data_IF_182055347256
#
_entry.id   IF_182055347256
#
_cell.length_a   1.000
_cell.length_b   1.000
_cell.length_c   1.000
_cell.angle_alpha   90.00
_cell.angle_beta   90.00
_cell.angle_gamma   90.00
#
_symmetry.space_group_name_H-M   'P 1'
#
loop_
_entity.id
_entity.type
_entity.pdbx_description
1 polymer ?
#
# COMPACT_ATOMS: atom_id res chain seq x y z
N UNK A 1 2.63 -9.69 -21.82
CA UNK A 1 2.94 -11.19 -21.65
C UNK A 1 1.83 -12.34 -20.76
N UNK A 2 1.95 -11.92 -19.37
CA UNK A 2 0.82 -12.50 -18.67
C UNK A 2 -0.63 -12.99 -18.94
N UNK A 3 -1.34 -11.85 -19.21
CA UNK A 3 -2.38 -11.45 -19.07
C UNK A 3 -2.74 -11.76 -20.89
N UNK A 4 -2.23 -11.62 -21.75
CA UNK A 4 -2.46 -12.40 -23.36
C UNK A 4 -2.26 -13.73 -23.04
N UNK A 5 -1.45 -14.39 -22.17
CA UNK A 5 -1.56 -15.87 -22.43
C UNK A 5 -2.92 -16.34 -21.46
N UNK A 6 -2.81 -15.75 -19.91
CA UNK A 6 -4.36 -16.08 -20.07
C UNK A 6 -5.79 -15.75 -20.98
N UNK A 7 -5.54 -15.14 -21.92
CA UNK A 7 -6.95 -14.70 -22.28
C UNK A 7 -6.46 -15.95 -23.80
N UNK A 8 -5.43 -16.40 -24.26
CA UNK A 8 -5.15 -17.31 -25.52
C UNK A 8 -5.29 -18.57 -24.52
N UNK A 9 -5.17 -18.63 -23.16
CA UNK A 9 -5.87 -20.24 -22.48
C UNK A 9 -6.94 -20.19 -22.32
N UNK A 10 -7.93 -18.82 -22.59
CA UNK A 10 -9.36 -19.34 -23.06
C UNK A 10 -9.88 -18.60 -21.43
N UNK A 11 -9.49 -17.47 -20.47
CA UNK A 11 -10.00 -17.16 -19.25
C UNK A 11 -11.03 -16.19 -20.49
N UNK A 12 -12.15 -15.95 -19.49
CA UNK A 12 -13.09 -14.83 -20.26
C UNK A 12 -13.52 -13.76 -19.63
N UNK A 13 -12.78 -14.19 -18.29
CA UNK A 13 -13.01 -12.70 -16.93
C UNK A 13 -11.85 -13.41 -16.29
N UNK A 14 -11.33 -12.01 -15.67
CA UNK A 14 -9.81 -11.89 -14.46
C UNK A 14 -10.76 -11.44 -13.12
N UNK A 15 -10.80 -12.11 -12.19
CA UNK A 15 -11.43 -11.57 -10.96
C UNK A 15 -10.10 -11.66 -10.15
N UNK A 16 -9.74 -10.25 -9.47
CA UNK A 16 -8.24 -10.16 -8.70
C UNK A 16 -8.69 -8.91 -7.68
N UNK A 17 -7.74 -9.17 -6.87
CA UNK A 17 -7.64 -8.34 -5.59
C UNK A 17 -6.48 -7.49 -5.00
N UNK A 18 -6.55 -5.98 -4.62
CA UNK A 18 -5.26 -5.30 -5.27
C UNK A 18 -4.54 -5.51 -5.92
N UNK A 19 -4.64 -4.85 -7.31
CA UNK A 19 -3.14 -4.65 -8.23
C UNK A 19 -2.04 -4.17 -7.58
N UNK A 20 -0.91 -4.31 -7.76
CA UNK A 20 0.33 -3.40 -7.85
C UNK A 20 0.37 -2.14 -8.61
N UNK A 21 -0.55 -1.85 -9.80
CA UNK A 21 -0.66 -0.94 -10.38
C UNK A 21 -1.69 -1.76 -11.00
N UNK A 22 -2.85 -0.23 -10.80
CA UNK A 22 -3.99 -0.43 -11.25
C UNK A 22 -4.26 -0.29 -12.67
N UNK A 23 -3.03 -0.08 -13.36
CA UNK A 23 -3.19 0.29 -15.06
C UNK A 23 -2.57 -1.52 -15.56
N UNK A 24 -2.33 -2.77 -14.67
CA UNK A 24 -2.49 -3.64 -15.20
C UNK A 24 -3.97 -3.97 -15.70
N UNK A 25 -4.91 -3.94 -15.33
CA UNK A 25 -6.35 -4.22 -15.73
C UNK A 25 -6.36 -3.91 -17.40
N UNK A 26 -5.67 -2.93 -17.61
CA UNK A 26 -5.42 -1.98 -19.19
C UNK A 26 -4.57 -3.12 -20.04
N UNK A 27 -3.54 -4.86 -19.68
CA UNK A 27 -3.61 -5.51 -20.54
C UNK A 27 -4.13 -6.53 -20.77
N UNK A 28 -5.31 -6.49 -19.80
CA UNK A 28 -6.36 -7.41 -20.27
C UNK A 28 -7.49 -6.83 -21.29
N UNK A 29 -7.90 -7.25 -22.16
CA UNK A 29 -8.34 -7.40 -23.40
C UNK A 29 -10.01 -8.22 -22.89
N UNK A 30 -9.95 -8.70 -21.77
CA UNK A 30 -11.26 -9.61 -21.38
C UNK A 30 -11.70 -8.40 -19.90
N UNK A 31 -12.46 -8.71 -19.41
CA UNK A 31 -13.12 -7.84 -18.34
C UNK A 31 -12.12 -8.31 -16.98
N UNK A 32 -12.02 -7.76 -16.05
CA UNK A 32 -10.85 -7.46 -15.06
C UNK A 32 -12.26 -6.78 -13.92
N UNK A 33 -12.42 -7.56 -12.75
CA UNK A 33 -12.55 -6.94 -11.74
C UNK A 33 -11.58 -6.89 -10.73
N UNK A 34 -11.03 -5.49 -10.43
CA UNK A 34 -9.72 -5.80 -9.38
C UNK A 34 -11.01 -5.25 -8.37
N UNK A 35 -10.96 -6.03 -7.43
CA UNK A 35 -10.99 -6.03 -5.87
C UNK A 35 -10.30 -5.67 -5.07
N UNK A 36 -10.86 -4.56 -3.98
CA UNK A 36 -10.15 -4.01 -2.60
C UNK A 36 -10.17 -4.49 -1.45
N UNK A 37 -8.99 -4.73 -0.80
CA UNK A 37 -9.11 -5.12 0.66
C UNK A 37 -9.52 -4.00 1.13
N UNK A 38 -9.35 -2.76 1.32
CA UNK A 38 -9.37 -1.07 2.05
C UNK A 38 -10.88 -1.51 3.07
N UNK A 39 -11.70 -2.02 2.50
CA UNK A 39 -12.77 -2.23 3.37
C UNK A 39 -12.97 -3.15 4.61
N UNK A 40 -12.51 -3.90 4.34
CA UNK A 40 -11.84 -5.54 5.22
C UNK A 40 -10.68 -4.82 6.00
N UNK A 41 -9.68 -4.34 5.84
CA UNK A 41 -8.62 -4.02 6.29
C UNK A 41 -9.12 -2.25 7.98
N UNK A 42 -10.03 -1.92 6.93
CA UNK A 42 -10.44 -0.96 7.96
C UNK A 42 -11.55 -1.19 9.11
N UNK A 43 -12.31 -1.97 8.67
CA UNK A 43 -12.85 -2.82 9.82
C UNK A 43 -11.64 -3.69 10.87
N UNK A 44 -11.10 -4.14 10.34
CA UNK A 44 -9.94 -4.90 10.82
C UNK A 44 -9.11 -3.43 12.31
N UNK A 45 -8.93 -2.70 11.74
CA UNK A 45 -8.22 -1.59 12.34
C UNK A 45 -9.14 -1.11 13.51
N UNK A 46 -10.60 -0.76 13.12
CA UNK A 46 -11.21 -0.38 13.83
C UNK A 46 -11.62 -1.58 15.26
N UNK A 47 -11.91 -2.48 14.64
CA UNK A 47 -12.10 -3.59 16.11
C UNK A 47 -10.65 -4.17 16.74
N UNK A 48 -9.56 -4.09 16.19
CA UNK A 48 -8.31 -4.66 16.91
C UNK A 48 -7.45 -3.65 17.26
N UNK A 49 -7.39 -2.37 16.60
CA UNK A 49 -6.45 -1.45 17.41
C UNK A 49 -6.79 -0.60 18.75
N UNK A 50 -6.91 -0.48 19.86
CA UNK A 50 -7.54 -0.12 21.07
C UNK A 50 -7.44 1.53 20.62
N UNK A 51 -6.58 2.18 20.30
CA UNK A 51 -6.54 3.74 20.04
C UNK A 51 -6.77 4.15 18.53
N UNK A 52 -7.23 3.11 17.95
CA UNK A 52 -7.11 3.88 16.11
C UNK A 52 -7.22 4.76 15.76
N UNK A 53 -8.52 5.73 16.69
CA UNK A 53 -8.65 7.16 16.74
C UNK A 53 -7.50 8.12 16.60
N UNK A 54 -6.63 7.97 17.43
CA UNK A 54 -5.23 8.33 17.46
C UNK A 54 -4.03 7.65 16.48
N UNK A 55 -3.93 7.37 15.84
CA UNK A 55 -2.99 6.61 14.86
C UNK A 55 -2.71 7.39 13.66
N UNK A 56 -1.45 7.35 12.86
CA UNK A 56 -1.27 7.53 11.80
C UNK A 56 -0.90 6.55 10.63
N UNK A 57 -1.50 6.63 9.56
CA UNK A 57 -1.38 5.70 8.80
C UNK A 57 -0.09 6.10 8.23
N UNK A 58 0.77 5.06 7.86
CA UNK A 58 2.61 5.35 7.25
C UNK A 58 2.36 4.13 6.03
N UNK A 59 3.11 4.86 4.87
CA UNK A 59 2.91 4.33 3.97
C UNK A 59 4.66 4.12 3.64
N UNK A 60 5.29 2.83 3.51
CA UNK A 60 6.83 2.77 3.64
C UNK A 60 7.22 3.14 2.89
N UNK A 61 7.09 3.35 1.35
CA UNK A 61 7.34 4.16 0.36
C UNK A 61 6.56 5.47 -0.33
N UNK A 62 7.17 6.12 -1.07
CA UNK A 62 6.05 6.94 -1.66
C UNK A 62 4.99 6.31 -2.75
N UNK A 63 5.13 5.43 -3.27
CA UNK A 63 4.35 4.66 -4.29
C UNK A 63 3.08 4.08 -3.59
N UNK A 64 2.94 4.05 -2.42
CA UNK A 64 1.67 3.60 -1.37
C UNK A 64 1.20 4.87 -1.30
N UNK A 65 1.53 6.31 -1.40
CA UNK A 65 1.05 7.13 -0.88
C UNK A 65 -0.90 7.09 -0.85
N UNK A 66 -1.24 7.30 -2.30
CA UNK A 66 -2.65 7.06 -2.63
C UNK A 66 -3.44 5.82 -1.78
N UNK A 67 -2.90 4.59 -1.45
CA UNK A 67 -3.78 4.01 -0.55
C UNK A 67 -3.83 4.59 0.63
N UNK A 68 -2.51 5.08 1.44
CA UNK A 68 -2.34 5.50 2.63
C UNK A 68 -3.17 6.57 2.53
N UNK A 69 -3.28 7.43 2.23
CA UNK A 69 -4.49 8.57 2.05
C UNK A 69 -5.79 8.48 1.96
N UNK A 70 -6.48 7.33 1.38
CA UNK A 70 -7.50 6.63 0.66
C UNK A 70 -8.32 6.08 2.12
N UNK A 71 -7.02 5.31 3.01
CA UNK A 71 -7.47 4.59 4.23
C UNK A 71 -7.48 5.59 5.16
N UNK A 72 -6.65 6.75 5.53
CA UNK A 72 -6.37 7.73 6.36
C UNK A 72 -7.79 8.76 6.66
N UNK A 73 -8.40 8.98 5.25
CA UNK A 73 -9.23 9.77 4.76
C UNK A 73 -10.68 9.07 5.74
N UNK A 74 -10.85 7.79 5.19
CA UNK A 74 -12.27 6.69 5.71
C UNK A 74 -12.17 6.71 6.94
N UNK A 75 -10.80 6.87 7.82
CA UNK A 75 -10.72 6.88 9.27
C UNK A 75 -11.02 8.21 9.69
N UNK A 76 -10.41 9.82 8.65
CA UNK A 76 -10.71 10.74 9.57
C UNK A 76 -8.83 10.83 10.64
N UNK A 77 -8.06 10.23 10.34
CA UNK A 77 -6.89 10.44 10.91
C UNK A 77 -6.07 10.86 9.95
N UNK A 78 -4.92 11.29 10.60
CA UNK A 78 -3.57 11.85 9.83
C UNK A 78 -2.42 10.48 9.04
N UNK A 79 -1.74 11.17 7.98
CA UNK A 79 -0.85 10.08 7.45
C UNK A 79 0.40 10.58 7.21
N UNK A 80 1.68 9.54 7.25
CA UNK A 80 2.51 10.12 7.38
C UNK A 80 3.38 8.84 5.41
N UNK A 81 4.29 9.36 5.04
CA UNK A 81 5.01 8.89 4.13
C UNK A 81 6.78 8.65 4.19
N UNK A 82 6.88 7.45 3.99
CA UNK A 82 8.81 7.36 3.96
C UNK A 82 9.33 7.79 2.48
N UNK A 83 9.99 8.69 2.59
CA UNK A 83 10.48 9.28 1.27
C UNK A 83 11.65 8.49 1.02
N UNK A 84 12.64 7.85 0.40
CA UNK A 84 13.60 7.42 -0.01
C UNK A 84 14.10 8.32 -1.25
N UNK A 85 15.32 8.85 -0.04
CA UNK A 85 16.62 9.60 -1.03
C UNK A 85 17.31 8.97 -1.70
N UNK A 86 17.29 8.60 -3.02
CA UNK A 86 18.77 8.26 -3.87
C UNK A 86 19.52 9.03 -4.38
N UNK A 87 20.77 8.97 -3.69
CA UNK A 87 21.77 10.06 -4.10
C UNK A 87 22.70 9.71 -5.20
N UNK A 88 22.59 8.24 -5.69
CA UNK A 88 23.28 7.33 -6.71
C UNK A 88 22.99 5.81 -6.49
N UNK A 89 23.63 5.24 -7.31
CA UNK A 89 23.57 3.64 -7.24
C UNK A 89 24.35 2.84 -6.79
N UNK A 90 24.14 2.60 -5.17
CA UNK A 90 25.42 2.23 -4.61
C UNK A 90 25.88 3.30 -3.23
N UNK A 91 25.07 4.27 -2.95
CA UNK A 91 25.59 5.25 -1.85
C UNK A 91 24.23 5.22 -1.13
N UNK A 92 23.97 4.77 0.54
CA UNK A 92 23.33 4.94 1.42
C UNK A 92 21.89 5.47 1.26
N UNK A 93 20.72 5.06 1.40
CA UNK A 93 19.72 5.51 1.29
C UNK A 93 19.06 6.34 2.21
N UNK A 94 18.80 7.40 1.98
CA UNK A 94 17.99 8.36 3.62
C UNK A 94 16.78 8.26 2.95
N UNK A 95 15.95 7.74 4.06
CA UNK A 95 14.97 7.72 4.61
C UNK A 95 14.65 9.52 5.28
N UNK A 96 13.27 9.86 4.65
CA UNK A 96 12.63 10.95 5.01
C UNK A 96 11.56 10.55 5.46
N UNK A 97 11.01 10.91 6.89
CA UNK A 97 9.77 10.70 6.88
C UNK A 97 8.97 12.27 6.57
N UNK A 98 7.75 12.10 5.93
CA UNK A 98 6.99 13.35 5.43
C UNK A 98 5.52 12.98 7.05
N UNK A 99 5.23 13.52 7.50
CA UNK A 99 4.17 13.97 8.38
C UNK A 99 4.72 13.89 9.91
N UNK A 100 3.59 13.52 10.71
CA UNK A 100 4.08 13.31 12.16
C UNK A 100 3.22 12.13 12.83
N UNK A 101 4.52 11.15 13.61
CA UNK A 101 3.94 9.91 13.66
C UNK A 101 4.07 9.86 15.36
N UNK A 102 4.78 11.33 16.29
CA UNK A 102 5.29 11.60 17.13
C UNK A 102 4.23 11.18 18.29
N UNK A 103 3.84 10.55 19.81
CA UNK A 103 3.32 9.89 20.47
C UNK A 103 1.25 9.38 19.87
N UNK A 104 1.83 8.82 18.74
CA UNK A 104 0.17 8.11 17.63
C UNK A 104 0.71 6.58 17.72
N UNK A 105 0.10 5.97 17.52
CA UNK A 105 0.04 4.58 16.69
C UNK A 105 0.25 4.65 15.41
N UNK A 106 1.41 4.46 15.04
CA UNK A 106 1.88 4.36 13.23
C UNK A 106 1.31 3.01 13.52
N UNK A 107 0.58 2.63 11.91
CA UNK A 107 -0.39 1.74 11.27
C UNK A 107 0.70 1.66 9.67
N UNK A 108 1.76 0.64 9.59
CA UNK A 108 1.93 0.56 8.68
C UNK A 108 1.21 0.01 7.63
N UNK A 109 0.97 0.59 6.38
CA UNK A 109 -0.18 -0.69 4.83
C UNK A 109 0.78 -0.19 3.81
N UNK A 110 0.76 -1.05 2.79
CA UNK A 110 1.72 -1.40 2.03
C UNK A 110 0.72 -2.70 0.72
N UNK A 111 0.96 -2.82 -0.32
CA UNK A 111 -0.37 -3.75 -1.07
C UNK A 111 0.41 -4.88 -0.60
N UNK A 112 1.41 -5.06 -0.50
CA UNK A 112 2.28 -6.59 -0.56
C UNK A 112 3.49 -6.17 0.65
N UNK A 113 3.80 -7.70 1.08
CA UNK A 113 5.01 -7.87 2.08
C UNK A 113 5.65 -8.79 1.32
N UNK A 114 6.86 -8.46 0.78
CA UNK A 114 7.56 -9.90 0.19
C UNK A 114 8.66 -10.45 1.05
N UNK A 115 10.11 -9.56 1.49
CA UNK A 115 10.53 -9.74 1.82
C UNK A 115 10.97 -8.97 3.49
N UNK A 116 9.85 -8.02 3.75
CA UNK A 116 9.68 -7.31 4.60
C UNK A 116 10.77 -6.06 5.12
N UNK A 117 11.84 -6.47 4.31
CA UNK A 117 13.09 -5.12 4.50
C UNK A 117 12.45 -3.80 4.42
N UNK A 118 11.34 -3.46 3.58
CA UNK A 118 11.24 -2.21 3.28
C UNK A 118 10.10 -1.71 4.91
N UNK A 119 9.69 -2.93 4.95
CA UNK A 119 8.76 -2.82 6.42
C UNK A 119 9.35 -2.35 7.54
N UNK A 120 10.34 -3.62 8.19
CA UNK A 120 11.10 -3.41 8.85
C UNK A 120 12.27 -1.93 9.46
N UNK A 121 12.81 -1.64 7.96
CA UNK A 121 13.15 -0.65 7.79
C UNK A 121 12.25 0.86 7.93
N UNK A 122 10.99 0.67 7.59
CA UNK A 122 10.29 1.93 8.40
C UNK A 122 9.84 2.23 9.49
N UNK A 123 9.51 0.56 10.08
CA UNK A 123 9.44 0.60 11.23
C UNK A 123 10.22 0.73 12.48
N UNK A 124 11.74 0.79 11.99
CA UNK A 124 12.75 1.23 12.75
C UNK A 124 13.10 2.89 12.82
N UNK A 125 12.11 3.59 12.03
CA UNK A 125 12.16 5.07 11.84
C UNK A 125 10.86 5.37 13.08
#
# INVERSE_FOLDING_TARGET
>A
MVANMLSVAGADHIITMDLHASQIQGFFDIPVDNLYAEPAVLKWIKENIVEWKNCTIVSPDAGGAKRVTSIADRLNVDFALIHKERKKASEVDRMVLVGDVKDRVAILVDDMADTCGTICHAADK
#
